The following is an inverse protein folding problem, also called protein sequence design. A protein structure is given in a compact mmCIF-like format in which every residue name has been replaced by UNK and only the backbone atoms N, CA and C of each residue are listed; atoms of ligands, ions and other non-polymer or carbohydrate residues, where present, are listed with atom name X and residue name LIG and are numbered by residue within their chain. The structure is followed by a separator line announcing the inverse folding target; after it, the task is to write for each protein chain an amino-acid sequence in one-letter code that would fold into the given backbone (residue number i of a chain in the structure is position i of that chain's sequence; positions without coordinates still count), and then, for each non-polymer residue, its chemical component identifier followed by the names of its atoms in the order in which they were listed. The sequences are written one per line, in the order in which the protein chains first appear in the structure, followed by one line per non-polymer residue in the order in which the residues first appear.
data_IF_388380656585
#
_entry.id   IF_388380656585
#
_cell.length_a   1.000
_cell.length_b   1.000
_cell.length_c   1.000
_cell.angle_alpha   90.00
_cell.angle_beta   90.00
_cell.angle_gamma   90.00
#
_symmetry.space_group_name_H-M   'P 1'
#
loop_
_entity.id
_entity.type
_entity.pdbx_description
1 polymer ?
#
# COMPACT_ATOMS: atom_id res chain seq x y z
N UNK A 1 -15.87 -21.07 44.33
CA UNK A 1 -14.69 -20.83 44.87
C UNK A 1 -14.33 -21.19 43.77
N UNK A 2 -13.14 -19.67 43.43
CA UNK A 2 -12.66 -19.62 42.15
C UNK A 2 -11.12 -20.48 42.34
N UNK A 3 -10.84 -21.24 41.31
CA UNK A 3 -9.73 -22.39 40.90
C UNK A 3 -8.99 -21.51 39.96
N UNK A 4 -7.91 -20.34 40.34
CA UNK A 4 -7.83 -20.25 39.30
C UNK A 4 -6.26 -20.85 38.36
N UNK A 5 -6.24 -21.26 37.64
CA UNK A 5 -5.45 -21.50 36.52
C UNK A 5 -4.68 -20.57 35.42
N UNK A 6 -3.82 -19.74 36.36
CA UNK A 6 -2.95 -18.81 35.21
C UNK A 6 -1.96 -20.50 34.49
N UNK A 7 -2.91 -20.17 33.06
CA UNK A 7 -2.16 -20.60 31.79
C UNK A 7 -0.91 -19.90 31.59
N UNK A 8 0.05 -20.06 31.94
CA UNK A 8 1.36 -19.63 31.39
C UNK A 8 1.61 -19.37 30.39
N UNK A 9 1.52 -17.86 29.80
CA UNK A 9 2.49 -17.69 28.25
C UNK A 9 3.48 -18.00 27.92
N UNK A 10 2.40 -19.21 27.18
CA UNK A 10 3.18 -19.70 25.65
C UNK A 10 2.80 -18.61 24.86
N UNK A 11 3.94 -18.39 24.34
CA UNK A 11 3.93 -17.82 22.92
C UNK A 11 2.78 -18.07 21.64
N UNK A 12 1.73 -17.60 21.94
CA UNK A 12 0.90 -17.71 20.25
C UNK A 12 1.68 -16.69 19.80
N UNK A 13 2.82 -17.30 18.93
CA UNK A 13 3.50 -17.08 17.69
C UNK A 13 2.05 -16.67 16.89
N UNK A 14 2.31 -15.43 16.57
CA UNK A 14 1.76 -14.63 15.21
C UNK A 14 2.23 -15.81 14.36
N UNK A 15 2.15 -17.41 13.47
CA UNK A 15 2.79 -18.00 12.95
C UNK A 15 1.59 -17.20 12.24
N UNK A 16 2.33 -16.37 11.25
CA UNK A 16 2.37 -16.40 9.81
C UNK A 16 1.11 -16.71 9.32
N UNK A 17 -0.15 -16.24 9.04
CA UNK A 17 -1.40 -16.20 8.35
C UNK A 17 -0.88 -15.29 6.84
N UNK A 18 0.66 -16.22 6.69
CA UNK A 18 1.46 -15.72 5.36
C UNK A 18 1.86 -16.78 5.13
N UNK A 19 0.95 -17.71 3.87
CA UNK A 19 1.49 -18.71 3.16
C UNK A 19 2.77 -19.04 2.95
N UNK A 20 3.46 -19.78 3.25
CA UNK A 20 5.04 -19.57 2.82
C UNK A 20 5.98 -19.47 1.94
N UNK A 21 4.97 -19.47 0.98
CA UNK A 21 5.32 -19.11 -0.68
C UNK A 21 4.99 -17.53 -0.60
N UNK A 22 4.55 -16.64 0.11
CA UNK A 22 4.89 -15.27 -0.25
C UNK A 22 6.56 -14.42 -0.79
N UNK A 23 6.69 -14.11 -2.01
CA UNK A 23 8.36 -13.74 -2.60
C UNK A 23 7.15 -12.38 -2.00
N UNK A 24 7.22 -11.56 -0.64
CA UNK A 24 7.01 -10.56 -0.46
C UNK A 24 8.08 -9.99 -1.49
N UNK A 25 8.14 -9.05 -2.42
CA UNK A 25 8.80 -8.16 -3.45
C UNK A 25 9.95 -7.32 -2.13
N UNK A 26 10.75 -8.61 -1.97
CA UNK A 26 11.96 -7.50 -1.15
C UNK A 26 12.84 -6.73 -2.11
N UNK A 27 12.30 -5.61 -1.09
CA UNK A 27 12.40 -3.98 -1.90
C UNK A 27 13.95 -4.15 -1.34
N UNK A 28 15.14 -4.13 -2.58
CA UNK A 28 16.29 -3.63 -2.14
C UNK A 28 16.38 -2.23 -1.88
N UNK A 29 16.50 -2.00 -0.24
CA UNK A 29 17.23 -0.92 0.03
C UNK A 29 18.54 -0.59 -0.38
N UNK A 30 18.37 -0.57 -1.96
CA UNK A 30 19.84 0.39 -2.51
C UNK A 30 19.88 1.59 -1.84
N UNK A 31 21.21 1.86 -1.04
CA UNK A 31 21.18 3.25 -0.18
C UNK A 31 21.40 4.20 -1.68
N UNK A 32 20.49 5.14 -1.57
CA UNK A 32 20.42 6.18 -2.41
C UNK A 32 21.58 7.20 -1.88
N UNK A 33 22.69 6.73 -3.06
CA UNK A 33 23.86 8.13 -3.21
C UNK A 33 23.17 9.01 -3.45
N UNK A 34 22.90 10.10 -2.68
CA UNK A 34 22.85 11.74 -3.20
C UNK A 34 24.55 12.10 -3.70
N UNK A 35 24.96 12.16 -5.15
CA UNK A 35 25.50 12.86 -5.99
C UNK A 35 25.09 14.03 -6.53
N UNK A 36 25.49 15.37 -6.28
CA UNK A 36 25.63 16.67 -6.19
C UNK A 36 26.02 16.91 -7.56
N UNK A 37 25.29 17.11 -8.78
CA UNK A 37 26.00 17.42 -10.29
C UNK A 37 26.30 18.65 -10.50
N UNK A 38 27.49 18.74 -10.82
CA UNK A 38 28.45 19.79 -11.73
C UNK A 38 27.38 21.25 -11.74
N UNK A 39 27.49 22.01 -11.14
CA UNK A 39 27.13 23.39 -11.79
C UNK A 39 27.28 23.63 -13.31
N UNK A 40 26.04 23.79 -14.33
CA UNK A 40 26.38 23.67 -15.87
C UNK A 40 25.02 23.21 -16.59
N UNK A 41 24.74 22.83 -16.20
CA UNK A 41 23.33 21.89 -17.07
C UNK A 41 21.93 22.81 -16.50
N UNK A 42 21.55 23.66 -16.92
CA UNK A 42 19.98 24.21 -17.12
C UNK A 42 19.18 22.95 -16.32
N UNK A 43 18.79 23.87 -15.41
CA UNK A 43 17.66 23.15 -14.58
C UNK A 43 16.49 23.32 -15.00
N UNK A 44 15.42 21.91 -15.72
CA UNK A 44 14.14 22.22 -16.97
C UNK A 44 13.37 22.91 -15.50
N UNK A 45 12.42 23.91 -16.63
CA UNK A 45 11.62 24.71 -16.19
C UNK A 45 10.42 25.09 -16.88
N UNK A 46 9.57 24.72 -16.53
CA UNK A 46 8.14 24.95 -17.33
C UNK A 46 8.09 26.25 -17.85
N UNK A 47 6.54 26.16 -18.38
CA UNK A 47 6.37 27.63 -18.99
C UNK A 47 5.78 29.33 -18.18
N UNK A 48 5.88 28.79 -17.09
CA UNK A 48 5.81 30.17 -16.14
C UNK A 48 7.01 30.05 -14.97
N UNK A 49 7.96 29.34 -15.73
CA UNK A 49 9.46 29.69 -15.08
C UNK A 49 9.78 28.72 -13.42
N UNK A 50 8.69 27.92 -13.21
CA UNK A 50 8.96 27.02 -12.27
C UNK A 50 10.40 25.47 -12.44
N UNK A 51 10.58 25.25 -11.54
CA UNK A 51 11.99 24.84 -11.57
C UNK A 51 11.12 23.17 -11.44
N UNK A 52 11.61 22.32 -12.46
CA UNK A 52 10.77 21.17 -12.78
C UNK A 52 12.06 19.96 -12.22
N UNK A 53 11.70 18.83 -12.37
CA UNK A 53 12.30 17.70 -11.88
C UNK A 53 13.37 17.67 -13.12
N UNK A 54 15.25 17.11 -12.40
CA UNK A 54 16.22 17.25 -13.22
C UNK A 54 15.90 16.27 -14.66
N UNK A 55 16.54 16.11 -15.68
CA UNK A 55 16.58 15.54 -16.72
C UNK A 55 16.50 14.45 -16.23
N UNK A 56 17.62 13.71 -15.74
CA UNK A 56 17.78 12.09 -15.78
C UNK A 56 16.23 11.81 -14.77
N UNK A 57 16.03 11.88 -13.84
CA UNK A 57 15.05 12.09 -13.04
C UNK A 57 13.88 11.84 -13.95
N UNK A 58 13.28 12.86 -14.70
CA UNK A 58 11.89 12.95 -15.61
C UNK A 58 12.22 11.90 -16.38
N UNK A 59 13.35 11.47 -17.39
CA UNK A 59 13.45 10.26 -17.81
C UNK A 59 13.19 8.83 -17.50
N UNK A 60 13.48 9.04 -15.58
CA UNK A 60 13.35 7.60 -15.55
C UNK A 60 11.64 7.54 -14.88
N UNK A 61 11.00 8.73 -14.83
CA UNK A 61 10.11 8.22 -14.11
C UNK A 61 9.03 9.03 -15.53
N UNK A 62 8.83 9.52 -16.25
CA UNK A 62 7.96 9.43 -17.63
C UNK A 62 8.30 9.40 -19.01
N UNK A 63 9.92 8.56 -18.76
CA UNK A 63 10.16 7.94 -19.98
C UNK A 63 10.84 9.40 -20.85
N UNK A 64 10.52 9.04 -22.20
CA UNK A 64 10.96 9.89 -23.31
C UNK A 64 10.12 10.86 -24.06
N UNK A 65 8.92 10.52 -23.26
CA UNK A 65 7.51 11.20 -23.59
C UNK A 65 7.54 12.64 -23.84
N UNK A 66 6.85 13.41 -24.75
CA UNK A 66 6.92 14.65 -25.44
C UNK A 66 6.26 15.29 -24.39
N UNK A 67 6.99 16.80 -24.15
CA UNK A 67 6.36 17.63 -22.97
C UNK A 67 4.88 18.01 -23.36
N UNK A 68 4.23 17.96 -22.84
CA UNK A 68 2.62 18.13 -23.03
C UNK A 68 2.67 20.35 -22.88
N UNK A 69 2.80 20.94 -23.94
CA UNK A 69 2.33 22.34 -23.93
C UNK A 69 1.34 22.42 -23.48
N UNK A 70 0.73 23.46 -22.30
CA UNK A 70 -0.16 23.97 -22.34
C UNK A 70 -0.87 24.88 -23.47
N UNK A 71 -2.21 24.89 -23.02
CA UNK A 71 -2.83 25.69 -23.70
C UNK A 71 -2.61 26.69 -23.63
N UNK A 72 -2.90 28.03 -24.92
CA UNK A 72 -2.57 29.60 -24.31
C UNK A 72 -3.44 30.34 -23.85
N UNK A 73 -5.17 29.56 -24.02
CA UNK A 73 -6.13 30.54 -23.01
C UNK A 73 -5.79 29.88 -22.00
N UNK A 74 -5.50 28.70 -21.24
CA UNK A 74 -5.13 27.98 -20.05
C UNK A 74 -3.53 28.75 -19.25
N UNK A 75 -2.91 29.41 -20.15
CA UNK A 75 -1.69 30.22 -19.93
C UNK A 75 -1.76 31.47 -19.40
N UNK A 76 -2.67 32.15 -20.26
CA UNK A 76 -3.07 33.22 -19.88
C UNK A 76 -4.13 33.69 -18.71
N UNK A 77 -4.59 32.33 -18.54
CA UNK A 77 -5.67 32.77 -17.06
C UNK A 77 -4.27 32.60 -15.88
N UNK A 78 -3.64 31.39 -15.49
CA UNK A 78 -2.30 31.01 -15.27
C UNK A 78 -1.86 32.39 -14.33
N UNK A 79 -0.85 33.28 -15.47
CA UNK A 79 -0.37 34.11 -15.55
C UNK A 79 -1.46 35.57 -14.64
N UNK A 80 -2.83 35.45 -15.50
CA UNK A 80 -3.47 36.88 -15.11
C UNK A 80 -3.57 36.61 -13.13
N UNK A 81 -3.95 35.00 -13.09
CA UNK A 81 -4.24 34.99 -11.49
C UNK A 81 -2.58 34.80 -10.41
N UNK A 82 -1.60 34.53 -11.03
CA UNK A 82 -0.22 34.68 -10.68
C UNK A 82 -0.02 35.95 -10.53
N UNK A 83 -0.25 36.88 -11.56
CA UNK A 83 0.13 38.55 -11.39
C UNK A 83 -0.96 39.09 -10.37
N UNK A 84 -2.25 38.33 -10.15
CA UNK A 84 -2.91 39.31 -9.05
C UNK A 84 -2.31 38.95 -7.63
N UNK A 85 -1.63 38.21 -7.67
CA UNK A 85 -0.66 37.64 -5.91
C UNK A 85 0.03 37.94 -5.91
N UNK A 86 0.76 38.93 -7.49
CA UNK A 86 2.10 39.51 -6.94
C UNK A 86 3.32 38.07 -7.11
N UNK A 87 3.16 37.14 -7.81
CA UNK A 87 3.65 36.09 -7.60
C UNK A 87 4.50 35.44 -9.58
N UNK A 88 3.74 36.61 -9.62
CA UNK A 88 4.23 36.58 -11.85
C UNK A 88 6.22 37.18 -11.45
N UNK A 89 6.74 36.57 -12.27
CA UNK A 89 7.64 37.56 -12.30
C UNK A 89 8.58 37.36 -10.73
N UNK A 90 8.09 36.85 -10.11
CA UNK A 90 8.76 37.10 -8.48
C UNK A 90 10.22 35.54 -8.78
N UNK A 91 10.97 36.42 -7.84
CA UNK A 91 12.19 35.46 -7.65
C UNK A 91 12.26 34.25 -7.29
N UNK A 92 12.47 33.04 -7.85
CA UNK A 92 12.39 32.23 -7.03
C UNK A 92 13.62 30.90 -6.90
N UNK A 93 13.79 31.09 -5.91
CA UNK A 93 15.47 29.99 -4.92
C UNK A 93 15.08 28.82 -6.36
N UNK A 94 16.19 28.52 -7.17
CA UNK A 94 16.47 28.02 -7.17
C UNK A 94 17.19 26.42 -6.76
N UNK A 95 16.89 25.44 -6.75
CA UNK A 95 17.40 23.89 -6.12
C UNK A 95 18.55 23.64 -6.78
N UNK A 96 20.10 22.93 -6.71
CA UNK A 96 20.65 22.16 -8.04
C UNK A 96 20.28 20.77 -8.13
N UNK A 97 20.04 20.90 -9.41
CA UNK A 97 20.10 19.59 -9.99
C UNK A 97 20.19 18.49 -9.66
N UNK A 98 19.30 17.28 -8.93
CA UNK A 98 19.57 15.64 -8.67
C UNK A 98 19.63 14.89 -9.42
N UNK A 99 20.96 14.64 -9.19
CA UNK A 99 21.39 13.10 -9.56
C UNK A 99 21.47 11.89 -8.86
N UNK A 100 19.98 11.19 -8.70
CA UNK A 100 19.33 9.50 -8.28
C UNK A 100 19.08 9.18 -9.21
N UNK A 101 19.34 8.03 -9.15
CA UNK A 101 18.73 6.25 -10.07
C UNK A 101 17.79 5.98 -9.04
N UNK A 102 16.89 6.00 -9.46
CA UNK A 102 15.25 5.01 -8.98
C UNK A 102 15.71 3.56 -9.56
N UNK A 103 14.72 2.69 -8.48
CA UNK A 103 15.12 1.59 -8.81
C UNK A 103 14.11 1.62 -10.36
N UNK A 104 14.12 0.02 -11.03
CA UNK A 104 13.40 0.28 -12.36
C UNK A 104 12.18 -0.22 -12.21
N UNK A 105 11.29 0.30 -12.80
CA UNK A 105 9.28 0.41 -12.67
C UNK A 105 9.45 -1.37 -13.41
N UNK A 106 8.34 -1.60 -13.07
CA UNK A 106 7.97 -3.08 -13.47
C UNK A 106 6.82 -2.67 -14.79
N UNK A 107 6.44 -1.18 -14.62
CA UNK A 107 5.56 -0.86 -16.31
C UNK A 107 6.10 0.88 -16.37
N UNK A 108 5.26 1.51 -17.39
CA UNK A 108 5.95 2.35 -18.13
C UNK A 108 5.73 3.70 -17.30
N UNK A 109 4.89 3.64 -16.67
CA UNK A 109 4.51 5.16 -15.59
C UNK A 109 4.74 4.39 -14.31
N UNK A 110 4.25 5.96 -13.91
CA UNK A 110 4.17 5.37 -12.19
C UNK A 110 2.82 5.02 -11.60
N UNK A 111 1.19 4.91 -12.39
CA UNK A 111 0.32 4.60 -12.43
C UNK A 111 0.35 3.54 -12.28
N UNK A 112 0.64 3.05 -13.14
CA UNK A 112 0.54 1.45 -14.38
C UNK A 112 1.50 0.63 -12.86
N UNK A 113 2.72 1.08 -12.51
CA UNK A 113 3.29 0.41 -11.47
C UNK A 113 2.97 0.19 -10.22
N UNK A 114 2.63 1.51 -9.79
CA UNK A 114 1.69 1.28 -8.01
C UNK A 114 0.48 0.29 -8.18
N UNK A 115 -0.05 0.17 -9.52
CA UNK A 115 -1.72 -0.69 -9.42
C UNK A 115 -0.98 -2.09 -9.72
N UNK A 116 0.29 -2.39 -10.75
CA UNK A 116 0.80 -3.14 -10.94
C UNK A 116 0.98 -4.58 -9.20
N UNK A 117 1.91 -3.58 -8.41
CA UNK A 117 2.44 -3.60 -7.44
C UNK A 117 1.29 -4.00 -6.03
N UNK A 118 0.01 -3.04 -5.97
CA UNK A 118 -1.24 -3.43 -5.80
C UNK A 118 -1.70 -4.38 -5.79
N UNK A 119 -1.86 -5.12 -7.26
CA UNK A 119 -2.40 -5.90 -8.25
C UNK A 119 -1.43 -7.06 -7.02
N UNK A 120 -0.49 -7.17 -7.40
CA UNK A 120 0.71 -8.43 -6.95
C UNK A 120 0.42 -9.14 -6.17
N UNK A 121 0.32 -7.49 -4.69
CA UNK A 121 0.22 -8.07 -3.38
C UNK A 121 -1.02 -8.58 -2.95
N UNK A 122 -2.03 -8.00 -3.49
CA UNK A 122 -3.94 -8.05 -3.01
C UNK A 122 -4.46 -9.29 -3.89
N UNK A 123 -3.94 -10.16 -5.06
CA UNK A 123 -4.08 -11.08 -5.74
C UNK A 123 -4.88 -12.32 -4.80
N UNK A 124 -3.63 -12.71 -4.13
CA UNK A 124 -4.39 -13.78 -3.34
C UNK A 124 -5.56 -13.45 -2.13
N UNK A 125 -5.23 -11.78 -1.42
CA UNK A 125 -6.28 -12.23 -0.71
C UNK A 125 -7.81 -11.69 -1.26
N UNK A 126 -7.10 -10.64 -2.70
CA UNK A 126 -8.72 -11.05 -3.60
C UNK A 126 -9.32 -12.65 -3.62
N UNK A 127 -8.49 -13.19 -3.93
CA UNK A 127 -9.04 -14.90 -4.05
C UNK A 127 -9.90 -15.32 -3.16
N UNK A 128 -8.85 -15.03 -1.90
CA UNK A 128 -9.57 -15.85 -0.56
C UNK A 128 -10.47 -14.89 -0.36
N UNK A 129 -10.82 -13.54 -0.30
CA UNK A 129 -12.12 -12.81 0.22
C UNK A 129 -13.21 -13.19 -0.94
N UNK A 130 -13.09 -13.52 -2.27
CA UNK A 130 -14.02 -13.78 -3.27
C UNK A 130 -14.47 -15.32 -2.83
N UNK A 131 -13.57 -15.91 -2.35
CA UNK A 131 -13.85 -17.49 -2.02
C UNK A 131 -14.84 -17.58 -0.24
N UNK A 132 -14.51 -16.39 0.06
CA UNK A 132 -15.22 -16.23 1.63
C UNK A 132 -16.84 -15.31 1.64
N UNK A 133 -16.51 -14.31 0.34
CA UNK A 133 -18.07 -14.01 0.11
C UNK A 133 -19.17 -15.30 -1.04
N UNK A 134 -18.44 -15.91 -1.55
CA UNK A 134 -19.29 -16.94 -2.46
C UNK A 134 -20.24 -18.46 -1.38
N UNK A 135 -18.99 -18.02 -0.36
CA UNK A 135 -19.32 -19.33 0.39
C UNK A 135 -20.54 -19.49 1.09
N UNK A 136 -21.43 -20.85 1.02
CA UNK A 136 -22.70 -21.07 1.68
C UNK A 136 -22.29 -20.83 3.23
N UNK A 137 -23.14 -20.39 4.21
CA UNK A 137 -22.72 -20.51 5.42
C UNK A 137 -24.06 -21.82 6.29
N UNK A 138 -23.07 -22.60 6.87
CA UNK A 138 -24.53 -23.62 7.68
C UNK A 138 -25.38 -23.01 8.39
N UNK A 139 -26.43 -23.33 8.65
CA UNK A 139 -27.44 -23.18 9.76
C UNK A 139 -27.03 -22.43 10.92
N UNK A 140 -27.56 -21.43 10.98
CA UNK A 140 -26.96 -21.20 12.82
C UNK A 140 -27.22 -22.05 13.54
N UNK A 141 -26.28 -22.47 14.29
CA UNK A 141 -26.68 -23.45 15.80
C UNK A 141 -27.73 -23.18 16.47
N UNK A 142 -28.42 -24.05 16.97
CA UNK A 142 -29.88 -23.48 17.76
C UNK A 142 -29.21 -23.63 19.34
N UNK A 143 -28.16 -24.06 19.23
CA UNK A 143 -27.57 -23.64 20.50
C UNK A 143 -26.10 -23.50 20.33
N UNK A 144 -25.12 -22.70 20.88
CA UNK A 144 -23.74 -22.57 21.04
C UNK A 144 -23.18 -23.39 22.08
N UNK A 145 -21.90 -23.65 22.09
CA UNK A 145 -21.26 -24.92 23.05
C UNK A 145 -20.46 -23.78 23.35
N UNK A 146 -20.42 -23.42 24.40
CA UNK A 146 -19.69 -22.47 25.69
C UNK A 146 -18.20 -23.08 26.19
N UNK A 147 -17.48 -24.17 24.99
CA UNK A 147 -16.36 -24.75 25.82
C UNK A 147 -14.82 -23.75 24.91
N UNK A 148 -13.90 -23.86 26.19
CA UNK A 148 -12.98 -23.02 25.50
C UNK A 148 -12.20 -23.76 24.49
N UNK A 149 -11.88 -23.01 23.65
CA UNK A 149 -11.06 -23.13 22.43
C UNK A 149 -11.81 -23.24 21.23
N UNK A 150 -11.32 -23.69 20.25
CA UNK A 150 -12.07 -24.24 19.13
C UNK A 150 -13.19 -24.81 18.64
N UNK A 151 -14.53 -24.64 18.26
CA UNK A 151 -15.30 -25.87 17.92
C UNK A 151 -15.77 -25.27 16.50
N UNK A 152 -15.88 -26.44 15.79
CA UNK A 152 -16.25 -26.10 14.22
C UNK A 152 -17.96 -26.85 14.62
N UNK A 153 -18.80 -26.50 13.36
CA UNK A 153 -20.30 -26.71 13.25
C UNK A 153 -20.55 -27.30 11.88
N UNK A 154 -21.24 -28.61 12.07
CA UNK A 154 -21.23 -29.11 11.01
C UNK A 154 -23.13 -28.55 10.04
N UNK A 155 -23.48 -28.86 9.16
CA UNK A 155 -24.69 -28.60 8.34
C UNK A 155 -25.84 -29.30 9.48
N UNK A 156 -25.64 -30.29 10.05
CA UNK A 156 -26.29 -31.38 11.04
C UNK A 156 -26.74 -30.32 12.40
N UNK A 157 -25.27 -29.15 12.28
CA UNK A 157 -25.68 -28.52 14.10
C UNK A 157 -24.64 -29.15 15.07
N UNK A 158 -23.92 -30.40 14.54
CA UNK A 158 -23.27 -30.65 16.11
C UNK A 158 -21.44 -30.56 15.62
N UNK A 159 -21.25 -30.31 17.24
CA UNK A 159 -20.00 -29.46 17.04
C UNK A 159 -18.83 -30.01 17.93
N UNK A 160 -18.28 -30.25 17.14
CA UNK A 160 -16.70 -30.98 17.08
C UNK A 160 -15.21 -29.93 17.35
N UNK A 161 -14.57 -30.48 18.68
CA UNK A 161 -13.44 -29.68 19.05
C UNK A 161 -12.43 -30.02 17.85
N UNK A 162 -11.54 -28.85 17.71
CA UNK A 162 -10.75 -28.98 16.77
C UNK A 162 -9.80 -27.19 17.36
N UNK A 163 -8.32 -27.99 17.00
CA UNK A 163 -6.93 -27.37 17.40
C UNK A 163 -6.84 -26.36 16.72
N UNK A 164 -7.34 -25.97 15.67
CA UNK A 164 -7.52 -24.42 15.10
C UNK A 164 -7.94 -24.45 13.45
N UNK A 165 -8.82 -23.71 13.66
CA UNK A 165 -9.77 -23.24 11.95
C UNK A 165 -9.01 -23.81 10.76
N UNK A 166 -9.16 -25.06 10.04
CA UNK A 166 -8.93 -25.46 8.87
C UNK A 166 -8.99 -24.43 7.88
N UNK A 167 -9.88 -23.51 7.55
CA UNK A 167 -10.51 -22.31 6.56
C UNK A 167 -9.30 -21.58 5.93
N UNK A 168 -9.40 -21.79 5.13
CA UNK A 168 -8.11 -20.28 4.33
C UNK A 168 -8.12 -19.13 4.86
N UNK A 169 -9.72 -18.65 5.03
CA UNK A 169 -10.23 -17.56 4.92
C UNK A 169 -11.32 -17.69 6.66
N UNK A 170 -11.08 -16.49 7.94
CA UNK A 170 -12.16 -16.44 8.86
C UNK A 170 -12.45 -14.97 8.54
N UNK A 171 -13.88 -14.71 9.64
CA UNK A 171 -14.13 -13.54 10.44
C UNK A 171 -14.63 -14.42 11.60
N UNK A 172 -13.64 -13.15 12.40
CA UNK A 172 -14.02 -13.30 13.88
C UNK A 172 -14.46 -12.14 14.58
N UNK A 173 -15.25 -11.77 15.43
CA UNK A 173 -15.63 -10.69 16.29
C UNK A 173 -14.45 -10.76 17.59
N UNK A 174 -14.53 -9.84 18.24
CA UNK A 174 -13.44 -9.99 19.77
C UNK A 174 -13.78 -9.09 20.70
N UNK A 175 -14.44 -9.37 21.52
CA UNK A 175 -15.05 -8.56 23.01
C UNK A 175 -13.68 -8.58 23.92
N UNK A 176 -13.79 -7.53 24.77
CA UNK A 176 -12.85 -7.32 25.69
C UNK A 176 -13.60 -6.38 26.82
N UNK A 177 -13.85 -7.35 27.83
CA UNK A 177 -13.96 -7.09 28.99
C UNK A 177 -12.96 -6.08 29.76
N UNK A 178 -13.11 -5.12 30.23
CA UNK A 178 -12.05 -4.09 31.35
C UNK A 178 -12.44 -4.97 32.57
N UNK A 179 -11.11 -4.70 33.93
CA UNK A 179 -11.27 -5.24 35.26
C UNK A 179 -11.47 -3.84 36.11
N UNK A 180 -12.55 -3.72 36.44
CA UNK A 180 -12.77 -2.62 37.74
C UNK A 180 -11.97 -2.63 38.53
#
# INVERSE_FOLDING_TARGET
MLSNSYVNGKEMALRKIIPANYNILRFSHKNCHLNKSNEGQHSRVNAINIQMLSYDLHRQIFGTKPEVKPDVKTLSKVISHLSQHNLWEAETSTLPDVNFKIPDLYKSDIEEHFKYIANQLLCDYKNLLFKLLNSKLPPLPQRWNLYAGWMQYDNSGEATPVDFPEESALVFDVEVCMQD
#
